data_IF_977339695116
#
_entry.id   IF_977339695116
#
_cell.length_a   1.000
_cell.length_b   1.000
_cell.length_c   1.000
_cell.angle_alpha   90.00
_cell.angle_beta   90.00
_cell.angle_gamma   90.00
#
_symmetry.space_group_name_H-M   'P 1'
#
loop_
_entity.id
_entity.type
_entity.pdbx_description
1 polymer ?
#
# COMPACT_ATOMS: atom_id res chain seq x y z
N UNK A 1 -114.79 -61.13 -7.42
CA UNK A 1 -115.11 -60.19 -8.38
C UNK A 1 -114.28 -59.41 -9.47
N UNK A 2 -114.07 -60.16 -10.63
CA UNK A 2 -114.71 -60.68 -11.17
C UNK A 2 -113.72 -61.58 -12.53
N UNK A 3 -114.06 -62.79 -13.13
CA UNK A 3 -113.15 -63.21 -13.97
C UNK A 3 -113.68 -62.47 -15.23
N UNK A 4 -112.24 -62.37 -16.26
CA UNK A 4 -112.40 -62.66 -17.66
C UNK A 4 -110.95 -63.30 -18.45
N UNK A 5 -111.54 -64.61 -19.10
CA UNK A 5 -110.75 -64.76 -20.01
C UNK A 5 -111.05 -64.17 -21.28
N UNK A 6 -109.98 -63.83 -22.32
CA UNK A 6 -110.88 -64.09 -23.76
C UNK A 6 -109.31 -63.58 -24.59
N UNK A 7 -108.63 -65.02 -25.54
CA UNK A 7 -108.98 -64.96 -26.64
C UNK A 7 -107.64 -64.20 -27.55
N UNK A 8 -106.57 -65.13 -27.93
CA UNK A 8 -105.39 -64.90 -29.32
C UNK A 8 -106.47 -63.78 -30.58
N UNK A 9 -105.37 -63.32 -30.94
CA UNK A 9 -105.02 -63.83 -32.36
C UNK A 9 -102.83 -64.06 -32.49
N UNK A 10 -103.25 -65.64 -32.90
CA UNK A 10 -101.59 -66.00 -33.22
C UNK A 10 -101.30 -65.23 -34.67
N UNK A 11 -100.30 -64.46 -34.54
CA UNK A 11 -99.31 -64.29 -35.58
C UNK A 11 -98.27 -65.13 -35.81
N UNK A 12 -98.13 -65.75 -36.95
CA UNK A 12 -97.35 -66.75 -37.57
C UNK A 12 -96.46 -66.15 -37.83
N UNK A 13 -95.17 -65.50 -37.17
CA UNK A 13 -93.84 -65.17 -37.43
C UNK A 13 -93.00 -66.83 -38.24
N UNK A 14 -93.05 -66.93 -39.39
CA UNK A 14 -92.09 -67.66 -40.25
C UNK A 14 -90.51 -67.54 -39.62
N UNK A 15 -90.00 -68.37 -38.47
CA UNK A 15 -88.82 -68.73 -38.30
C UNK A 15 -88.00 -68.79 -39.42
N UNK A 16 -87.17 -67.44 -39.74
CA UNK A 16 -85.72 -67.70 -40.51
C UNK A 16 -84.87 -68.44 -39.19
N UNK A 17 -84.27 -69.62 -40.05
CA UNK A 17 -83.50 -70.45 -39.16
C UNK A 17 -82.48 -69.62 -40.14
N UNK A 18 -81.79 -68.95 -39.13
CA UNK A 18 -80.25 -68.42 -39.69
C UNK A 18 -79.18 -69.32 -39.29
N UNK A 19 -78.12 -69.05 -40.28
CA UNK A 19 -77.47 -70.58 -40.74
C UNK A 19 -76.29 -70.57 -39.21
N UNK A 20 -76.72 -71.87 -38.95
CA UNK A 20 -75.93 -71.91 -37.31
C UNK A 20 -74.63 -71.71 -37.65
N UNK A 21 -73.72 -71.71 -39.31
CA UNK A 21 -72.53 -71.15 -38.71
C UNK A 21 -72.37 -69.01 -38.33
N UNK A 22 -73.50 -68.81 -39.19
CA UNK A 22 -73.07 -67.01 -38.74
C UNK A 22 -73.12 -66.69 -37.31
N UNK A 23 -73.87 -67.27 -36.68
CA UNK A 23 -74.09 -67.23 -35.08
C UNK A 23 -72.86 -68.12 -34.38
N UNK A 24 -72.14 -68.66 -35.07
CA UNK A 24 -71.05 -68.92 -34.43
C UNK A 24 -69.90 -68.65 -34.72
N UNK A 25 -69.64 -67.70 -35.79
CA UNK A 25 -68.55 -66.69 -36.24
C UNK A 25 -68.77 -65.52 -35.10
N UNK A 26 -70.30 -64.88 -35.16
CA UNK A 26 -70.52 -63.91 -34.48
C UNK A 26 -70.05 -63.87 -32.51
N UNK A 27 -70.15 -65.21 -32.24
CA UNK A 27 -70.31 -65.64 -30.93
C UNK A 27 -67.98 -65.50 -30.69
N UNK A 28 -67.14 -66.15 -31.58
CA UNK A 28 -66.31 -66.02 -31.95
C UNK A 28 -65.86 -64.58 -31.61
N UNK A 29 -66.06 -63.89 -32.74
CA UNK A 29 -65.52 -61.98 -33.02
C UNK A 29 -66.23 -61.56 -31.53
N UNK A 30 -67.44 -61.79 -30.90
CA UNK A 30 -67.35 -61.22 -29.47
C UNK A 30 -66.43 -61.74 -28.48
N UNK A 31 -65.85 -63.21 -28.98
CA UNK A 31 -64.82 -63.39 -27.61
C UNK A 31 -63.76 -62.73 -27.83
N UNK A 32 -63.64 -63.08 -29.40
CA UNK A 32 -61.98 -61.69 -29.81
C UNK A 32 -62.09 -60.73 -29.43
N UNK A 33 -63.19 -59.70 -29.38
CA UNK A 33 -63.18 -58.37 -29.16
C UNK A 33 -63.32 -58.08 -27.50
N UNK A 34 -64.15 -59.04 -26.83
CA UNK A 34 -63.48 -59.05 -25.19
C UNK A 34 -62.19 -59.42 -24.51
N UNK A 35 -61.51 -59.85 -25.65
CA UNK A 35 -59.88 -60.42 -25.20
C UNK A 35 -59.20 -59.66 -25.86
N UNK A 36 -59.41 -58.40 -26.57
CA UNK A 36 -59.22 -57.46 -27.28
C UNK A 36 -58.96 -56.21 -26.45
N UNK A 37 -60.35 -56.10 -25.81
CA UNK A 37 -60.84 -54.99 -24.50
C UNK A 37 -59.93 -55.29 -23.46
N UNK A 38 -59.65 -56.67 -22.66
CA UNK A 38 -59.27 -56.56 -21.65
C UNK A 38 -58.11 -56.74 -21.73
N UNK A 39 -57.07 -56.54 -23.12
CA UNK A 39 -55.79 -56.60 -23.33
C UNK A 39 -55.30 -54.82 -23.35
N UNK A 40 -56.27 -54.29 -24.25
CA UNK A 40 -55.97 -53.08 -24.35
C UNK A 40 -56.13 -52.20 -22.74
N UNK A 41 -57.19 -52.16 -22.16
CA UNK A 41 -57.44 -52.24 -20.28
C UNK A 41 -56.08 -52.49 -19.56
N UNK A 42 -55.51 -53.77 -19.95
CA UNK A 42 -54.24 -54.29 -19.49
C UNK A 42 -52.79 -53.37 -19.10
N UNK A 43 -53.30 -53.10 -20.95
CA UNK A 43 -51.77 -52.00 -21.41
C UNK A 43 -52.17 -51.09 -20.84
N UNK A 44 -53.26 -50.61 -20.98
CA UNK A 44 -53.31 -48.53 -20.95
C UNK A 44 -52.96 -48.52 -19.14
N UNK A 45 -53.43 -49.49 -18.01
CA UNK A 45 -53.25 -49.57 -17.04
C UNK A 45 -51.95 -49.27 -16.68
N UNK A 46 -51.09 -50.43 -17.44
CA UNK A 46 -49.75 -50.27 -17.21
C UNK A 46 -48.80 -49.34 -17.50
N UNK A 47 -49.26 -48.80 -18.77
CA UNK A 47 -49.21 -47.51 -19.41
C UNK A 47 -49.22 -46.13 -18.52
N UNK A 48 -50.16 -46.40 -17.85
CA UNK A 48 -50.49 -44.88 -16.94
C UNK A 48 -49.98 -44.98 -15.74
N UNK A 49 -49.52 -46.47 -15.51
CA UNK A 49 -48.65 -46.47 -14.16
C UNK A 49 -46.97 -46.42 -14.14
N UNK A 50 -46.65 -46.47 -15.45
CA UNK A 50 -45.40 -46.14 -15.57
C UNK A 50 -45.59 -44.69 -15.98
N UNK A 51 -46.31 -44.12 -16.72
CA UNK A 51 -46.52 -42.74 -16.85
C UNK A 51 -46.24 -41.72 -15.48
N UNK A 52 -46.53 -42.60 -14.61
CA UNK A 52 -47.03 -42.08 -13.14
C UNK A 52 -45.43 -41.94 -12.65
N UNK A 53 -45.16 -43.29 -12.28
CA UNK A 53 -43.63 -43.38 -12.02
C UNK A 53 -42.57 -42.31 -12.84
N UNK A 54 -42.14 -42.07 -13.94
CA UNK A 54 -41.57 -41.20 -14.51
C UNK A 54 -42.00 -39.74 -14.37
N UNK A 55 -43.13 -39.44 -13.91
CA UNK A 55 -43.80 -38.07 -13.46
C UNK A 55 -42.92 -37.54 -12.06
N UNK A 56 -43.89 -38.74 -11.19
CA UNK A 56 -42.68 -38.39 -9.59
C UNK A 56 -41.45 -38.70 -9.81
N UNK A 57 -40.64 -39.42 -10.47
CA UNK A 57 -39.31 -39.23 -10.66
C UNK A 57 -38.45 -37.73 -11.38
N UNK A 58 -39.29 -37.67 -12.76
CA UNK A 58 -39.24 -36.04 -13.10
C UNK A 58 -39.03 -34.89 -12.46
N UNK A 59 -40.40 -34.80 -11.43
CA UNK A 59 -40.81 -33.93 -10.57
C UNK A 59 -39.60 -33.27 -9.45
N UNK A 60 -39.15 -35.29 -8.92
CA UNK A 60 -38.42 -35.23 -8.09
C UNK A 60 -36.90 -34.68 -8.39
N UNK A 61 -36.43 -35.03 -9.34
CA UNK A 61 -35.03 -34.45 -9.89
C UNK A 61 -35.28 -32.74 -10.31
N UNK A 62 -36.97 -32.14 -10.91
CA UNK A 62 -36.86 -30.72 -11.06
C UNK A 62 -36.79 -30.33 -9.62
N UNK A 63 -37.45 -30.62 -8.42
CA UNK A 63 -37.17 -30.20 -7.26
C UNK A 63 -35.51 -29.85 -6.49
N UNK A 64 -35.03 -31.72 -7.16
CA UNK A 64 -33.38 -30.82 -7.18
C UNK A 64 -32.80 -29.82 -7.55
N UNK A 65 -33.10 -29.64 -8.88
CA UNK A 65 -32.36 -28.59 -9.80
C UNK A 65 -33.25 -27.20 -8.95
N UNK A 66 -34.11 -27.02 -8.53
CA UNK A 66 -34.64 -26.00 -8.03
C UNK A 66 -33.76 -25.39 -6.52
N UNK A 67 -33.64 -26.96 -5.92
CA UNK A 67 -32.99 -26.60 -4.75
C UNK A 67 -31.31 -26.15 -5.16
N UNK A 68 -30.96 -26.69 -6.13
CA UNK A 68 -29.50 -26.68 -6.47
C UNK A 68 -29.31 -25.07 -7.06
N UNK A 69 -30.37 -24.19 -7.78
CA UNK A 69 -30.52 -22.99 -8.10
C UNK A 69 -30.55 -22.17 -6.76
N UNK A 70 -31.51 -23.02 -5.94
CA UNK A 70 -31.67 -21.46 -4.75
C UNK A 70 -30.13 -21.81 -4.12
N UNK A 71 -29.43 -22.94 -4.04
CA UNK A 71 -27.77 -23.05 -3.70
C UNK A 71 -27.32 -21.77 -4.29
N UNK A 72 -26.98 -21.70 -5.79
CA UNK A 72 -26.38 -20.56 -6.56
C UNK A 72 -26.53 -19.17 -6.50
N UNK A 73 -27.88 -18.76 -5.53
CA UNK A 73 -28.43 -17.79 -4.94
C UNK A 73 -27.83 -17.50 -3.69
N UNK A 74 -27.80 -18.28 -3.11
CA UNK A 74 -26.93 -18.34 -1.85
C UNK A 74 -25.31 -17.98 -1.55
N UNK A 75 -24.70 -18.18 -2.60
CA UNK A 75 -23.47 -17.80 -3.26
C UNK A 75 -22.92 -16.10 -3.17
N UNK A 76 -22.52 -15.49 -2.88
CA UNK A 76 -22.14 -14.40 -3.51
C UNK A 76 -20.63 -14.25 -3.14
N UNK A 77 -20.06 -13.12 -3.99
CA UNK A 77 -18.77 -12.87 -3.65
C UNK A 77 -18.44 -11.24 -4.57
N UNK A 78 -17.59 -10.70 -3.82
CA UNK A 78 -17.09 -8.94 -4.66
C UNK A 78 -16.10 -9.47 -5.64
N UNK A 79 -16.56 -10.45 -6.41
CA UNK A 79 -16.15 -10.59 -7.82
C UNK A 79 -17.20 -10.92 -9.04
N UNK A 80 -16.90 -9.60 -9.40
CA UNK A 80 -18.07 -9.48 -10.41
C UNK A 80 -17.91 -10.35 -11.62
N UNK A 81 -16.98 -11.00 -12.00
CA UNK A 81 -17.19 -12.18 -13.29
C UNK A 81 -17.41 -13.51 -12.55
N UNK A 82 -16.98 -13.48 -11.03
CA UNK A 82 -17.86 -14.75 -10.20
C UNK A 82 -19.38 -14.89 -10.07
N UNK A 83 -19.52 -13.74 -9.46
CA UNK A 83 -21.08 -13.34 -9.61
C UNK A 83 -22.00 -13.30 -11.07
N UNK A 84 -21.50 -12.69 -12.20
CA UNK A 84 -22.02 -13.01 -13.56
C UNK A 84 -22.22 -14.72 -14.04
N UNK A 85 -20.77 -15.80 -13.36
CA UNK A 85 -21.02 -17.07 -13.90
C UNK A 85 -21.88 -17.45 -12.87
N UNK A 86 -21.89 -17.24 -11.46
CA UNK A 86 -23.00 -17.92 -10.88
C UNK A 86 -24.34 -17.52 -11.14
N UNK A 87 -24.82 -16.45 -11.75
CA UNK A 87 -26.21 -16.39 -12.50
C UNK A 87 -26.66 -16.87 -13.48
N UNK A 88 -25.19 -16.98 -14.32
CA UNK A 88 -25.36 -17.90 -15.86
C UNK A 88 -25.96 -19.29 -15.05
N UNK A 89 -25.14 -19.86 -14.34
CA UNK A 89 -25.43 -21.43 -13.68
C UNK A 89 -26.93 -21.39 -13.59
N UNK A 90 -27.29 -20.51 -12.91
CA UNK A 90 -28.61 -20.72 -12.11
C UNK A 90 -29.83 -20.05 -13.54
N UNK A 91 -29.21 -19.68 -14.39
CA UNK A 91 -30.17 -18.88 -15.33
C UNK A 91 -30.71 -20.82 -16.37
N UNK A 92 -29.25 -21.13 -16.72
CA UNK A 92 -29.17 -22.58 -17.13
C UNK A 92 -30.09 -23.38 -16.56
N UNK A 93 -30.34 -23.34 -15.19
CA UNK A 93 -31.27 -24.51 -14.63
C UNK A 93 -32.39 -24.12 -14.73
N UNK A 94 -33.14 -22.88 -15.00
CA UNK A 94 -34.41 -22.30 -15.56
C UNK A 94 -34.51 -23.02 -16.94
N UNK A 95 -33.85 -22.29 -17.68
CA UNK A 95 -33.66 -22.79 -19.17
C UNK A 95 -34.15 -24.20 -19.06
N UNK A 96 -33.28 -25.31 -18.25
CA UNK A 96 -33.76 -26.92 -18.65
C UNK A 96 -34.98 -27.06 -17.76
N UNK A 97 -35.43 -26.27 -16.65
CA UNK A 97 -36.45 -26.68 -16.28
C UNK A 97 -37.82 -26.30 -17.26
N UNK A 98 -37.38 -25.50 -18.31
CA UNK A 98 -38.52 -24.96 -18.92
C UNK A 98 -38.76 -25.89 -20.45
N UNK A 99 -37.91 -26.53 -20.60
CA UNK A 99 -37.96 -27.31 -21.55
C UNK A 99 -39.20 -28.43 -21.87
N UNK A 100 -39.62 -28.47 -23.10
CA UNK A 100 -40.60 -29.26 -23.12
C UNK A 100 -40.42 -30.33 -23.99
N UNK A 101 -39.76 -31.96 -23.33
CA UNK A 101 -40.12 -32.77 -24.14
C UNK A 101 -40.47 -34.10 -23.26
N UNK A 102 -40.60 -35.45 -23.30
CA UNK A 102 -40.82 -36.57 -22.63
C UNK A 102 -40.38 -36.99 -21.31
N UNK A 103 -41.13 -37.38 -20.30
CA UNK A 103 -40.75 -37.88 -19.16
C UNK A 103 -39.18 -38.37 -18.89
N UNK A 104 -39.29 -39.11 -19.77
CA UNK A 104 -37.73 -40.41 -20.02
C UNK A 104 -36.63 -39.52 -20.51
N UNK A 105 -36.84 -38.38 -21.74
CA UNK A 105 -35.43 -37.51 -21.42
C UNK A 105 -35.39 -36.39 -20.54
N UNK A 106 -36.23 -35.93 -20.15
CA UNK A 106 -36.08 -34.84 -19.43
C UNK A 106 -35.25 -35.83 -17.71
N UNK A 107 -35.59 -36.85 -17.36
CA UNK A 107 -35.03 -37.73 -16.43
C UNK A 107 -33.70 -37.78 -16.58
N UNK A 108 -33.23 -38.11 -18.23
CA UNK A 108 -32.23 -38.44 -18.10
C UNK A 108 -31.16 -37.19 -18.44
N UNK A 109 -31.85 -35.88 -18.74
CA UNK A 109 -31.23 -34.60 -19.06
C UNK A 109 -30.80 -33.79 -17.82
N UNK A 110 -31.99 -34.64 -17.03
CA UNK A 110 -31.81 -33.75 -15.22
C UNK A 110 -30.95 -34.39 -14.71
N UNK A 111 -30.62 -35.50 -14.94
CA UNK A 111 -29.81 -36.70 -14.24
C UNK A 111 -28.11 -36.23 -14.24
N UNK A 112 -28.06 -36.16 -15.83
CA UNK A 112 -26.90 -35.62 -16.39
C UNK A 112 -26.12 -34.23 -15.84
N UNK A 113 -27.31 -33.48 -15.94
CA UNK A 113 -27.14 -31.99 -15.66
C UNK A 113 -26.69 -31.66 -14.09
N UNK A 114 -27.78 -32.66 -13.19
CA UNK A 114 -27.62 -31.98 -11.43
C UNK A 114 -26.03 -32.61 -10.91
N UNK A 115 -25.25 -33.30 -11.60
CA UNK A 115 -24.16 -33.98 -11.40
C UNK A 115 -22.75 -32.84 -11.75
N UNK A 116 -22.63 -32.17 -12.97
CA UNK A 116 -22.79 -31.24 -13.69
C UNK A 116 -22.59 -30.21 -12.88
N UNK A 117 -23.39 -29.28 -12.63
CA UNK A 117 -23.76 -28.40 -11.99
C UNK A 117 -23.29 -27.95 -10.75
N UNK A 118 -23.86 -29.63 -9.58
CA UNK A 118 -23.38 -29.91 -8.58
C UNK A 118 -21.65 -29.74 -8.68
N UNK A 119 -20.75 -30.01 -9.04
CA UNK A 119 -19.55 -30.66 -9.43
C UNK A 119 -19.29 -28.79 -9.87
N UNK A 120 -19.80 -28.00 -10.37
CA UNK A 120 -19.92 -26.45 -10.67
C UNK A 120 -19.71 -25.60 -9.33
N UNK A 121 -20.71 -25.79 -8.49
CA UNK A 121 -21.27 -25.30 -7.50
C UNK A 121 -20.21 -25.49 -6.66
N UNK A 122 -19.68 -26.76 -6.50
CA UNK A 122 -18.38 -27.23 -5.30
C UNK A 122 -17.27 -26.37 -5.55
N UNK A 123 -17.04 -26.03 -6.95
CA UNK A 123 -15.45 -25.23 -7.34
C UNK A 123 -15.99 -24.27 -7.09
N UNK A 124 -17.02 -23.22 -7.20
CA UNK A 124 -17.23 -21.55 -6.82
C UNK A 124 -17.08 -21.78 -5.46
N UNK A 125 -17.75 -22.44 -4.80
CA UNK A 125 -17.50 -22.65 -3.11
C UNK A 125 -15.96 -22.38 -2.72
N UNK A 126 -15.24 -23.70 -2.98
CA UNK A 126 -13.65 -23.29 -3.47
C UNK A 126 -12.85 -22.06 -3.26
N UNK A 127 -13.30 -21.48 -4.44
CA UNK A 127 -13.06 -20.32 -5.43
C UNK A 127 -13.56 -18.65 -4.55
N UNK A 128 -14.55 -18.67 -3.88
CA UNK A 128 -14.98 -17.60 -3.09
C UNK A 128 -14.01 -17.93 -1.82
N UNK A 129 -14.04 -18.92 -1.26
CA UNK A 129 -13.44 -19.14 -0.01
C UNK A 129 -12.03 -18.99 0.07
N UNK A 130 -10.98 -19.35 -1.31
CA UNK A 130 -9.98 -19.54 -1.37
C UNK A 130 -9.56 -17.33 -1.46
N UNK A 131 -10.32 -16.69 -2.20
CA UNK A 131 -10.75 -14.97 -2.42
C UNK A 131 -11.01 -14.76 -1.23
N UNK A 132 -11.84 -14.75 -0.43
CA UNK A 132 -12.15 -13.96 1.14
C UNK A 132 -10.81 -14.60 2.18
N UNK A 133 -10.29 -15.83 1.92
CA UNK A 133 -9.34 -16.13 2.89
C UNK A 133 -8.00 -15.04 2.19
N UNK A 134 -7.58 -15.07 0.55
CA UNK A 134 -6.77 -14.22 0.18
C UNK A 134 -7.18 -13.03 1.10
N UNK A 135 -8.13 -12.29 0.83
CA UNK A 135 -8.82 -10.91 1.39
C UNK A 135 -8.95 -10.78 2.34
N UNK A 136 -8.39 -11.56 3.77
CA UNK A 136 -8.14 -11.23 5.03
C UNK A 136 -6.61 -11.10 5.08
N UNK A 137 -5.98 -11.92 3.97
CA UNK A 137 -4.71 -11.81 4.86
C UNK A 137 -4.10 -10.53 4.04
N UNK A 138 -4.85 -10.10 3.12
CA UNK A 138 -4.18 -9.12 2.04
C UNK A 138 -4.32 -7.81 3.02
N UNK A 139 -5.79 -8.03 3.85
CA UNK A 139 -6.16 -6.82 4.74
C UNK A 139 -5.41 -6.81 5.85
N UNK A 140 -5.00 -7.68 6.83
CA UNK A 140 -3.96 -8.05 7.86
C UNK A 140 -2.86 -7.64 7.48
N UNK A 141 -1.99 -7.56 6.17
CA UNK A 141 -0.86 -7.31 5.95
C UNK A 141 -1.03 -5.96 5.27
N UNK A 142 -1.58 -5.39 4.52
CA UNK A 142 -1.85 -4.02 4.74
C UNK A 142 -2.22 -2.97 5.88
N UNK A 143 -2.49 -3.66 7.18
CA UNK A 143 -2.68 -2.96 8.27
C UNK A 143 -1.59 -3.30 8.96
N UNK A 144 -0.82 -4.60 8.69
CA UNK A 144 0.67 -4.14 9.47
C UNK A 144 1.78 -3.16 8.87
N UNK A 145 1.64 -3.59 7.62
CA UNK A 145 2.71 -2.47 6.65
C UNK A 145 1.99 -1.59 7.01
N UNK A 146 0.83 -0.48 7.25
CA UNK A 146 0.62 0.79 7.62
C UNK A 146 1.57 1.21 8.76
N UNK A 147 1.21 0.19 9.61
CA UNK A 147 1.73 -0.06 11.18
C UNK A 147 3.10 0.68 11.38
N UNK A 148 3.65 -0.64 10.06
CA UNK A 148 5.39 -0.14 10.12
C UNK A 148 5.83 1.07 9.24
N UNK A 149 4.98 1.21 8.21
CA UNK A 149 5.39 2.68 7.75
C UNK A 149 5.09 3.55 8.66
N UNK A 150 4.27 4.02 9.45
CA UNK A 150 3.97 4.91 10.33
C UNK A 150 5.39 5.02 11.11
N UNK A 151 5.60 3.97 11.74
CA UNK A 151 6.75 3.64 12.76
C UNK A 151 7.90 4.24 12.41
N UNK A 152 8.03 3.76 11.43
CA UNK A 152 9.40 3.98 10.60
C UNK A 152 9.49 5.75 10.00
N UNK A 153 8.55 6.32 9.84
CA UNK A 153 8.42 7.59 9.68
C UNK A 153 9.01 8.42 11.43
N UNK A 154 7.96 8.17 11.88
CA UNK A 154 8.45 8.65 13.37
C UNK A 154 9.14 8.53 14.16
N UNK A 155 9.97 7.41 13.88
CA UNK A 155 11.63 6.92 13.97
C UNK A 155 12.31 7.66 13.20
N UNK A 156 12.53 8.62 11.78
CA UNK A 156 13.40 9.03 10.61
C UNK A 156 12.85 10.77 11.27
N UNK A 157 12.18 11.00 11.14
CA UNK A 157 11.40 12.38 12.07
C UNK A 157 12.40 13.08 13.25
N UNK A 158 12.02 11.53 14.45
CA UNK A 158 13.42 11.48 15.59
C UNK A 158 14.83 11.82 15.33
N UNK A 159 14.57 11.04 14.15
CA UNK A 159 16.58 10.98 13.77
C UNK A 159 16.94 11.87 12.92
N UNK A 160 16.01 12.63 12.08
CA UNK A 160 16.70 14.28 11.77
C UNK A 160 16.61 15.17 13.12
N UNK A 161 15.68 15.44 13.56
CA UNK A 161 15.49 16.45 14.64
C UNK A 161 17.07 15.67 15.72
N UNK A 162 17.13 14.93 16.59
CA UNK A 162 18.27 14.45 16.98
C UNK A 162 19.66 14.55 16.43
N UNK A 163 20.03 14.01 15.13
CA UNK A 163 20.81 14.54 14.17
C UNK A 163 21.14 16.22 14.07
N UNK A 164 20.16 16.43 13.64
CA UNK A 164 20.35 18.31 13.55
C UNK A 164 20.67 19.56 15.06
N UNK A 165 20.27 18.78 16.28
CA UNK A 165 20.73 19.30 17.55
C UNK A 165 22.35 18.58 17.54
N UNK A 166 22.61 17.42 17.50
CA UNK A 166 24.11 17.26 17.59
C UNK A 166 24.99 17.81 16.29
N UNK A 167 24.70 18.32 15.44
CA UNK A 167 25.33 18.82 14.19
C UNK A 167 25.60 20.45 15.02
N UNK A 168 24.42 20.89 15.57
CA UNK A 168 24.69 22.02 15.85
C UNK A 168 25.61 21.96 17.21
N UNK A 169 24.91 21.46 18.08
CA UNK A 169 26.18 20.89 19.19
C UNK A 169 27.79 20.87 19.05
N UNK A 170 28.47 20.16 17.56
CA UNK A 170 29.10 19.84 17.22
C UNK A 170 29.44 21.38 16.39
N UNK A 171 28.78 21.82 15.90
CA UNK A 171 29.15 23.02 15.30
C UNK A 171 29.79 24.36 16.23
N UNK A 172 29.19 24.23 17.33
CA UNK A 172 29.62 25.52 19.02
C UNK A 172 31.09 24.62 19.51
N UNK A 173 31.08 23.82 19.15
CA UNK A 173 31.90 22.91 20.25
C UNK A 173 33.38 22.60 19.34
N UNK A 174 32.91 22.53 18.16
CA UNK A 174 34.05 22.53 17.30
C UNK A 174 35.18 23.95 16.94
N UNK A 175 34.72 24.67 17.44
CA UNK A 175 35.42 26.14 17.68
C UNK A 175 36.73 26.34 18.37
N UNK A 176 37.86 26.59 17.65
CA UNK A 176 39.28 26.37 18.10
C UNK A 176 38.97 28.01 18.93
N UNK A 177 39.28 28.06 20.23
CA UNK A 177 39.74 29.08 20.73
C UNK A 177 40.84 29.47 20.82
N UNK A 178 41.35 30.94 20.84
CA UNK A 178 42.95 31.90 21.30
C UNK A 178 42.89 31.91 22.53
N UNK A 179 43.95 31.89 23.49
CA UNK A 179 44.36 32.23 24.85
C UNK A 179 45.84 32.82 24.64
N UNK A 180 45.95 33.15 25.93
CA UNK A 180 47.41 34.10 25.98
C UNK A 180 47.41 35.28 24.48
N UNK A 181 46.56 35.93 24.38
CA UNK A 181 46.51 36.92 23.20
C UNK A 181 47.60 38.20 23.69
N UNK A 182 48.45 38.38 23.86
CA UNK A 182 49.49 39.40 23.21
C UNK A 182 49.89 40.43 22.12
N UNK A 183 49.34 41.25 22.29
CA UNK A 183 49.39 42.27 21.35
C UNK A 183 50.66 43.38 21.78
N UNK A 184 51.92 43.37 20.64
CA UNK A 184 52.45 44.34 21.12
C UNK A 184 53.67 44.81 19.89
N UNK A 185 53.22 46.02 20.17
CA UNK A 185 53.95 47.32 18.96
C UNK A 185 55.57 47.08 19.49
N UNK A 186 55.87 46.93 17.96
CA UNK A 186 57.89 46.73 18.09
C UNK A 186 58.49 48.29 17.34
N UNK A 187 59.18 48.73 17.40
CA UNK A 187 60.29 49.40 16.73
C UNK A 187 60.81 48.90 15.15
N UNK A 188 61.90 49.46 14.96
CA UNK A 188 62.76 49.26 13.66
C UNK A 188 64.07 47.83 14.71
N UNK A 189 64.31 48.19 16.15
CA UNK A 189 65.38 47.51 16.34
C UNK A 189 64.46 46.11 16.79
N UNK A 190 63.38 45.54 16.92
CA UNK A 190 62.39 45.11 17.39
C UNK A 190 62.42 44.51 18.93
N UNK A 191 62.66 46.04 19.68
CA UNK A 191 62.04 46.09 20.85
C UNK A 191 60.43 46.65 20.98
N UNK A 192 60.29 46.56 22.25
CA UNK A 192 58.99 46.77 22.35
C UNK A 192 59.03 48.92 22.73
N UNK A 193 57.91 49.19 22.18
CA UNK A 193 57.32 50.87 22.45
C UNK A 193 55.72 51.06 22.53
N UNK A 194 55.84 51.52 23.15
CA UNK A 194 54.35 52.28 22.80
C UNK A 194 54.30 53.73 21.87
N UNK A 195 55.57 54.18 21.81
CA UNK A 195 55.64 55.17 20.99
C UNK A 195 54.90 55.44 19.17
N UNK A 196 54.40 55.90 18.96
CA UNK A 196 53.82 55.85 18.03
C UNK A 196 55.05 56.32 16.80
N UNK A 197 55.77 57.05 17.07
CA UNK A 197 56.53 58.04 16.05
C UNK A 197 57.81 56.50 16.29
N UNK A 198 57.66 55.57 16.71
CA UNK A 198 58.71 54.10 16.49
C UNK A 198 58.13 53.00 16.10
N UNK A 199 56.52 53.19 16.04
CA UNK A 199 56.45 51.61 15.84
C UNK A 199 56.60 51.60 14.53
N UNK A 200 57.45 50.17 14.22
CA UNK A 200 57.15 49.54 12.82
C UNK A 200 56.51 48.51 12.71
N UNK A 201 56.19 47.70 13.32
CA UNK A 201 55.38 46.62 13.46
C UNK A 201 54.64 46.20 14.60
N UNK A 202 53.59 46.01 14.58
CA UNK A 202 52.83 45.29 15.68
C UNK A 202 52.38 43.49 15.31
N UNK A 203 53.32 42.89 16.83
CA UNK A 203 53.40 41.92 16.67
C UNK A 203 51.94 41.20 17.99
N UNK A 204 50.79 40.60 17.35
CA UNK A 204 50.30 39.74 18.28
C UNK A 204 50.04 38.29 17.88
N UNK A 205 51.21 37.56 19.55
CA UNK A 205 51.14 36.02 19.59
C UNK A 205 50.24 35.99 20.13
N UNK A 206 49.54 34.67 20.34
CA UNK A 206 48.14 33.67 21.06
C UNK A 206 48.86 32.03 20.89
N UNK A 207 48.31 31.76 21.62
CA UNK A 207 47.88 30.24 21.40
C UNK A 207 46.61 29.57 20.75
N UNK A 208 46.65 28.95 19.76
CA UNK A 208 45.17 28.09 19.28
C UNK A 208 44.51 27.10 20.46
N UNK A 209 44.11 26.98 20.99
CA UNK A 209 44.18 25.90 22.05
C UNK A 209 43.42 24.52 21.51
N UNK A 210 44.11 23.37 22.43
CA UNK A 210 43.52 22.01 21.68
C UNK A 210 41.98 21.75 21.53
N UNK A 211 41.56 21.43 20.60
CA UNK A 211 40.12 20.89 20.52
C UNK A 211 40.13 19.72 19.77
N UNK A 212 39.58 18.75 20.55
CA UNK A 212 39.29 17.39 19.98
C UNK A 212 37.81 17.11 18.99
N UNK A 213 37.53 18.05 19.14
CA UNK A 213 36.35 18.29 18.73
C UNK A 213 36.45 19.18 16.67
N UNK A 214 37.36 20.01 17.00
CA UNK A 214 37.69 20.67 15.81
C UNK A 214 38.03 19.76 14.43
N UNK A 215 38.47 19.69 13.45
CA UNK A 215 39.37 19.81 12.23
C UNK A 215 40.72 19.91 12.29
N UNK A 216 40.93 18.96 12.28
CA UNK A 216 42.98 19.21 11.63
C UNK A 216 43.07 19.04 10.50
N UNK A 217 44.16 19.90 10.49
CA UNK A 217 44.95 20.16 8.69
C UNK A 217 45.25 22.03 9.01
N UNK A 218 45.68 22.47 8.17
CA UNK A 218 46.01 24.00 7.65
C UNK A 218 44.11 24.86 7.71
N UNK A 219 44.73 25.65 9.17
CA UNK A 219 44.14 26.73 9.82
C UNK A 219 44.37 28.18 9.17
N UNK A 220 43.89 28.72 8.50
CA UNK A 220 44.29 30.08 8.40
C UNK A 220 43.33 31.52 9.17
N UNK A 221 44.31 31.81 10.33
CA UNK A 221 43.80 32.76 11.19
C UNK A 221 44.03 34.10 10.45
N UNK A 222 43.09 34.88 10.92
CA UNK A 222 42.46 36.43 10.52
C UNK A 222 42.85 37.31 11.02
N UNK A 223 43.63 38.15 11.39
CA UNK A 223 43.97 39.26 12.39
C UNK A 223 43.20 40.61 11.88
N UNK A 224 42.50 40.99 12.83
CA UNK A 224 41.83 42.79 12.65
C UNK A 224 42.12 43.46 13.67
N UNK A 225 42.89 44.84 13.40
CA UNK A 225 43.46 45.68 14.55
C UNK A 225 42.21 46.70 14.52
N UNK A 226 41.86 47.09 14.95
CA UNK A 226 40.76 48.09 15.06
C UNK A 226 41.53 49.38 15.76
N UNK A 227 41.15 50.95 15.00
CA UNK A 227 41.93 51.86 15.74
C UNK A 227 40.94 52.59 16.52
N UNK A 228 40.95 53.78 17.16
CA UNK A 228 40.66 54.16 18.46
C UNK A 228 39.10 55.19 17.61
N UNK A 229 39.32 55.03 16.63
CA UNK A 229 37.97 55.87 15.46
C UNK A 229 37.28 54.84 15.05
N UNK A 230 37.29 53.46 15.20
CA UNK A 230 36.81 52.02 14.81
C UNK A 230 36.93 51.21 13.34
N UNK A 231 37.79 52.48 12.72
CA UNK A 231 38.74 52.22 11.40
C UNK A 231 39.42 50.74 11.41
N UNK A 232 39.20 49.79 10.50
CA UNK A 232 40.26 48.75 10.84
C UNK A 232 41.93 48.84 10.14
N UNK A 233 43.14 48.65 10.09
CA UNK A 233 43.94 49.19 9.70
C UNK A 233 43.67 48.01 8.66
N UNK A 234 44.23 48.34 7.24
CA UNK A 234 44.16 47.35 6.63
C UNK A 234 45.65 47.69 5.04
N UNK A 235 45.85 46.63 4.93
CA UNK A 235 46.73 46.84 3.60
C UNK A 235 46.47 47.07 2.50
N UNK A 236 44.95 46.38 2.24
CA UNK A 236 44.77 46.71 0.88
C UNK A 236 43.34 46.65 1.20
N UNK A 237 42.04 47.11 0.10
CA UNK A 237 40.77 46.84 -0.12
C UNK A 237 40.63 45.43 0.04
N UNK A 238 41.21 44.78 -0.74
CA UNK A 238 40.98 43.31 -0.99
C UNK A 238 41.12 42.02 -0.04
N UNK A 239 42.03 42.70 1.12
CA UNK A 239 41.88 42.03 2.19
C UNK A 239 40.33 41.23 3.03
N UNK A 240 39.40 40.44 2.55
CA UNK A 240 38.63 40.03 2.65
C UNK A 240 38.15 38.64 3.25
N UNK A 241 37.52 38.60 4.29
CA UNK A 241 37.39 37.03 4.23
C UNK A 241 35.66 36.98 5.10
N UNK A 242 35.26 35.96 5.12
CA UNK A 242 33.71 35.31 5.01
C UNK A 242 33.59 35.28 6.57
N UNK A 243 32.28 36.02 6.90
CA UNK A 243 32.19 35.81 8.49
C UNK A 243 30.47 35.94 8.61
N UNK A 244 29.79 34.95 9.07
CA UNK A 244 28.65 34.98 9.16
C UNK A 244 27.98 35.40 7.86
N UNK A 245 28.48 35.10 6.67
CA UNK A 245 27.81 35.36 4.76
C UNK A 245 27.90 36.64 4.65
N UNK A 246 29.17 37.33 5.70
CA UNK A 246 29.29 38.37 5.06
C UNK A 246 30.71 38.80 4.61
N UNK A 247 31.39 40.23 4.17
CA UNK A 247 32.77 40.07 3.97
C UNK A 247 33.37 41.30 4.90
N UNK A 248 33.98 40.89 5.75
CA UNK A 248 34.75 41.68 6.43
C UNK A 248 36.67 41.96 6.21
N UNK A 249 36.74 43.23 6.69
CA UNK A 249 37.94 43.47 6.41
C UNK A 249 38.92 42.93 7.07
N UNK A 250 40.35 42.60 7.19
CA UNK A 250 41.37 41.88 7.54
C UNK A 250 42.63 42.59 7.61
N UNK A 251 43.44 42.72 8.73
CA UNK A 251 44.79 43.48 8.50
C UNK A 251 45.58 42.74 8.08
N UNK A 252 45.48 41.38 8.83
CA UNK A 252 46.57 40.43 8.56
C UNK A 252 46.40 38.89 8.80
N UNK A 253 46.59 37.99 8.14
CA UNK A 253 46.98 36.54 8.49
C UNK A 253 47.98 35.71 8.02
N UNK A 254 47.90 34.56 8.53
CA UNK A 254 48.58 33.57 8.72
C UNK A 254 48.01 32.41 8.87
N UNK A 255 48.30 31.26 7.78
CA UNK A 255 48.19 29.96 8.03
C UNK A 255 49.14 29.15 8.89
N UNK A 256 48.50 28.20 9.82
CA UNK A 256 49.32 27.20 10.51
C UNK A 256 48.49 25.86 10.53
N UNK A 257 49.32 24.52 10.45
CA UNK A 257 49.23 23.15 10.33
C UNK A 257 48.56 22.83 11.94
N UNK A 258 47.38 23.02 12.11
CA UNK A 258 46.80 22.18 13.38
C UNK A 258 46.30 21.30 13.66
N UNK A 259 46.83 20.50 14.68
CA UNK A 259 46.57 18.87 14.96
C UNK A 259 45.92 18.36 16.07
N UNK A 260 44.74 19.70 16.40
CA UNK A 260 44.09 19.16 17.94
C UNK A 260 44.62 19.53 19.16
N UNK A 261 45.82 20.07 19.19
CA UNK A 261 47.01 20.16 19.82
C UNK A 261 47.34 21.93 20.17
N UNK A 262 47.45 22.22 21.74
CA UNK A 262 47.97 23.83 21.64
C UNK A 262 48.89 23.86 20.67
N UNK A 263 48.82 25.16 19.90
CA UNK A 263 49.75 25.49 18.85
C UNK A 263 50.12 27.13 19.23
N UNK A 264 50.83 27.35 19.62
CA UNK A 264 51.63 28.83 19.89
C UNK A 264 51.72 29.38 18.36
N UNK A 265 51.17 31.13 17.86
CA UNK A 265 51.78 31.25 16.83
C UNK A 265 51.78 32.80 17.01
N UNK A 266 52.38 33.90 15.91
CA UNK A 266 52.28 35.46 16.20
C UNK A 266 51.92 35.33 14.70
N UNK A 267 50.86 36.76 14.49
CA UNK A 267 50.71 37.42 13.13
C UNK A 267 51.49 38.85 13.78
N UNK A 268 51.86 39.13 12.29
CA UNK A 268 52.39 40.59 12.16
C UNK A 268 51.72 40.95 11.35
N UNK A 269 51.59 42.24 11.59
CA UNK A 269 50.98 43.99 10.99
C UNK A 269 52.24 44.92 10.89
N UNK A 270 52.55 45.55 9.74
CA UNK A 270 53.79 46.28 9.44
C UNK A 270 52.91 47.69 9.47
N UNK A 271 53.78 48.55 9.94
CA UNK A 271 53.23 49.79 9.73
C UNK A 271 53.13 50.94 8.71
N UNK A 272 52.13 50.84 7.82
CA UNK A 272 52.11 51.36 6.63
C UNK A 272 51.24 53.03 6.85
N UNK A 273 51.75 53.41 7.86
CA UNK A 273 51.49 54.97 8.09
C UNK A 273 49.58 55.30 8.71
N UNK A 274 48.70 54.21 8.94
CA UNK A 274 47.47 54.75 9.42
C UNK A 274 47.40 54.43 10.41
N UNK A 275 48.20 54.33 11.76
CA UNK A 275 48.20 54.33 13.27
C UNK A 275 48.35 55.25 13.51
N UNK A 276 47.46 55.93 14.74
CA UNK A 276 47.04 56.75 15.18
C UNK A 276 47.17 56.85 16.92
N UNK A 277 47.30 58.02 17.42
CA UNK A 277 47.28 57.61 18.89
C UNK A 277 46.47 57.05 19.43
N UNK A 278 45.79 56.33 20.61
CA UNK A 278 45.02 55.47 21.10
C UNK A 278 44.73 54.39 21.69
N UNK A 279 43.78 53.71 21.86
CA UNK A 279 43.72 52.24 22.16
C UNK A 279 42.87 51.20 21.31
N UNK A 280 44.05 50.47 21.10
CA UNK A 280 43.41 49.83 19.74
C UNK A 280 42.72 48.41 20.02
N UNK A 281 41.67 47.66 19.19
CA UNK A 281 41.10 46.60 19.39
C UNK A 281 41.94 45.65 18.98
N UNK A 282 41.84 44.42 18.94
CA UNK A 282 42.47 43.24 18.49
C UNK A 282 41.79 42.05 18.10
N UNK A 283 41.08 41.51 16.96
CA UNK A 283 40.27 40.62 17.30
C UNK A 283 40.93 39.42 16.20
N UNK A 284 40.64 38.40 16.72
CA UNK A 284 41.13 37.32 15.90
C UNK A 284 40.17 36.47 15.28
N UNK A 285 40.00 35.55 14.28
CA UNK A 285 39.45 34.90 13.08
C UNK A 285 39.81 33.75 13.04
N UNK A 286 39.16 32.82 12.87
CA UNK A 286 39.28 31.35 12.57
C UNK A 286 37.89 30.65 12.21
N UNK A 287 37.88 30.17 10.59
CA UNK A 287 37.16 29.48 9.88
C UNK A 287 35.51 30.34 10.49
N UNK A 288 35.14 31.22 10.19
CA UNK A 288 34.07 32.44 10.03
C UNK A 288 33.76 32.32 11.71
N UNK A 289 34.92 31.99 12.90
CA UNK A 289 34.45 32.50 14.12
C UNK A 289 35.56 33.46 14.48
N UNK A 290 34.93 34.36 15.78
CA UNK A 290 35.95 35.22 16.89
C UNK A 290 36.39 34.00 17.83
N UNK A 291 37.85 34.20 17.74
CA UNK A 291 38.29 33.35 18.30
C UNK A 291 38.93 33.75 19.53
N UNK A 292 38.97 35.05 19.72
CA UNK A 292 39.32 35.93 20.62
C UNK A 292 39.64 37.59 20.46
N UNK A 293 39.79 38.37 21.35
CA UNK A 293 39.99 39.62 21.68
C UNK A 293 41.21 40.17 22.42
N UNK A 294 42.37 41.01 22.15
CA UNK A 294 42.87 41.86 23.17
C UNK A 294 42.84 43.37 23.20
N UNK A 295 43.70 43.99 23.40
CA UNK A 295 43.97 45.56 23.37
C UNK A 295 45.29 45.86 22.88
N UNK A 296 46.02 46.82 22.85
CA UNK A 296 46.91 47.75 23.13
C UNK A 296 47.12 49.50 22.93
N UNK A 297 48.08 49.89 23.46
CA UNK A 297 47.64 50.91 23.45
C UNK A 297 49.23 51.90 22.92
N UNK A 298 49.27 52.66 21.76
CA UNK A 298 50.06 53.65 21.34
C UNK A 298 49.71 55.30 21.83
N UNK A 299 51.05 55.51 22.45
CA UNK A 299 51.20 57.14 22.52
C UNK A 299 52.10 57.95 22.00
#
# INVERSE_FOLDING_TARGET
MGDTENNLPEVNETKKELPVGMIAVSIILAVVLLFMVFMYFTQKSNMVEMEQILTEEKDSLANELRKLAFGYDTLKSNNDTLNANLAKEKERIVQLLSINASNAELIRRYRSEITTMRDIMKSYIVQIDSLNTRNQMLVAENQQIKRDFSRVQDTNEELERVRAELNAQVEVASVIQAKNIVPVALNRKNKETSKLNLLNIVRVCFTLRENPIASAGEKEVFLRVIRPDALVISTSSDNLFDFNGDKLIYSASRMAEYMNQDLEMCIYLENTGDFVEGNYSVELYLEGNLIGTSSFMLK
#
